data_IF_093271194066
#
_entry.id   IF_093271194066
#
_cell.length_a   1.000
_cell.length_b   1.000
_cell.length_c   1.000
_cell.angle_alpha   90.00
_cell.angle_beta   90.00
_cell.angle_gamma   90.00
#
_symmetry.space_group_name_H-M   'P 1'
#
loop_
_entity.id
_entity.type
_entity.pdbx_description
1 polymer ?
#
# COMPACT_ATOMS: atom_id res chain seq x y z
N UNK A 1 26.32 -5.97 27.16
CA UNK A 1 26.07 -6.63 26.37
C UNK A 1 24.28 -7.13 26.89
N UNK A 2 23.75 -6.25 26.88
CA UNK A 2 21.80 -6.71 27.35
C UNK A 2 21.45 -6.48 25.79
N UNK A 3 21.18 -7.54 24.83
CA UNK A 3 19.72 -8.38 24.84
C UNK A 3 18.84 -7.99 23.60
N UNK A 4 19.74 -7.83 22.21
CA UNK A 4 19.41 -8.10 20.89
C UNK A 4 18.23 -9.06 20.39
N UNK A 5 18.09 -10.02 21.76
CA UNK A 5 16.86 -11.09 21.70
C UNK A 5 15.76 -10.50 22.33
N UNK A 6 15.92 -9.15 23.02
CA UNK A 6 14.72 -8.38 23.89
C UNK A 6 13.84 -7.54 22.55
N UNK A 7 15.03 -6.76 22.01
CA UNK A 7 14.01 -6.22 21.05
C UNK A 7 13.23 -6.77 19.60
N UNK A 8 14.36 -7.87 19.68
CA UNK A 8 13.21 -8.83 18.49
C UNK A 8 11.90 -9.33 19.06
N UNK A 9 11.79 -9.36 20.49
CA UNK A 9 10.83 -9.68 21.40
C UNK A 9 9.73 -8.52 21.08
N UNK A 10 10.27 -7.12 21.35
CA UNK A 10 9.42 -6.20 21.43
C UNK A 10 8.78 -5.91 19.58
N UNK A 11 9.65 -6.02 18.57
CA UNK A 11 9.47 -5.83 17.17
C UNK A 11 8.10 -6.53 16.92
N UNK A 12 8.55 -8.07 17.55
CA UNK A 12 7.49 -9.39 17.31
C UNK A 12 6.06 -9.04 18.05
N UNK A 13 6.14 -8.53 19.05
CA UNK A 13 5.32 -8.24 20.00
C UNK A 13 4.39 -6.75 19.33
N UNK A 14 4.38 -5.99 18.70
CA UNK A 14 4.19 -4.72 17.83
C UNK A 14 3.59 -5.15 16.84
N UNK A 15 3.79 -6.72 15.96
CA UNK A 15 3.55 -6.72 14.65
C UNK A 15 3.03 -8.21 14.75
N UNK A 16 1.99 -8.68 15.62
CA UNK A 16 1.28 -10.11 15.88
C UNK A 16 0.04 -9.67 14.96
N UNK A 17 0.18 -10.25 13.78
CA UNK A 17 -1.47 -9.98 13.01
C UNK A 17 -2.02 -11.17 13.59
N UNK A 18 -3.28 -10.41 14.23
CA UNK A 18 -4.76 -11.00 14.91
C UNK A 18 -5.42 -11.25 13.98
N UNK A 19 -5.18 -12.01 13.18
CA UNK A 19 -6.14 -12.39 12.09
C UNK A 19 -5.76 -13.59 10.86
N UNK A 20 -6.18 -14.31 11.32
CA UNK A 20 -5.90 -15.95 10.04
C UNK A 20 -6.85 -14.73 8.64
N UNK A 21 -6.20 -14.69 7.94
CA UNK A 21 -6.69 -14.72 6.38
C UNK A 21 -7.07 -15.73 6.07
N UNK A 22 -8.13 -16.21 6.48
CA UNK A 22 -8.57 -17.58 5.38
C UNK A 22 -9.88 -17.00 4.23
N UNK A 23 -9.02 -17.21 3.03
CA UNK A 23 -9.86 -16.67 1.52
C UNK A 23 -10.53 -18.05 1.33
N UNK A 24 -11.88 -16.98 1.24
CA UNK A 24 -13.24 -17.87 2.01
C UNK A 24 -13.99 -17.50 0.72
N UNK A 25 -13.88 -18.65 -0.10
CA UNK A 25 -14.25 -18.81 -1.59
C UNK A 25 -15.90 -18.22 -1.24
N UNK A 26 -16.56 -17.62 -2.22
CA UNK A 26 -17.34 -16.50 -1.72
C UNK A 26 -19.45 -17.40 -2.33
N UNK A 27 -19.31 -18.75 -3.46
CA UNK A 27 -20.54 -19.42 -3.86
C UNK A 27 -20.84 -20.25 -2.12
N UNK A 28 -21.21 -19.85 -1.28
CA UNK A 28 -22.72 -20.73 -0.11
C UNK A 28 -22.81 -19.77 1.62
N UNK A 29 -23.36 -18.61 1.30
CA UNK A 29 -23.41 -18.09 2.66
C UNK A 29 -25.35 -19.28 2.57
N UNK A 30 -25.15 -20.37 3.30
CA UNK A 30 -26.16 -21.11 2.77
C UNK A 30 -26.63 -21.29 5.03
N UNK A 31 -26.95 -20.53 6.07
CA UNK A 31 -27.40 -20.61 6.95
C UNK A 31 -28.63 -21.49 7.43
N UNK A 32 -27.96 -22.74 7.67
CA UNK A 32 -29.09 -23.85 7.96
C UNK A 32 -29.33 -23.60 9.68
N UNK A 33 -30.41 -22.72 10.07
CA UNK A 33 -31.01 -22.68 11.08
C UNK A 33 -32.21 -24.06 11.45
N UNK A 34 -31.63 -24.70 12.25
CA UNK A 34 -32.33 -25.81 12.84
C UNK A 34 -34.18 -25.31 13.08
N UNK A 35 -34.83 -26.44 12.19
CA UNK A 35 -36.32 -26.07 12.79
C UNK A 35 -36.59 -25.61 13.65
N UNK A 36 -37.03 -24.56 13.74
CA UNK A 36 -37.97 -23.65 14.48
C UNK A 36 -39.08 -23.65 13.92
N UNK A 37 -40.61 -24.62 14.72
CA UNK A 37 -41.78 -24.38 14.45
C UNK A 37 -42.53 -22.79 15.33
N UNK A 38 -43.29 -22.39 13.70
CA UNK A 38 -43.81 -21.27 14.41
C UNK A 38 -43.74 -20.03 14.01
N UNK A 39 -44.29 -18.68 14.75
CA UNK A 39 -44.53 -17.31 14.33
C UNK A 39 -42.79 -17.23 14.17
N UNK A 40 -42.04 -17.51 15.21
CA UNK A 40 -40.82 -17.08 15.45
C UNK A 40 -39.49 -17.82 14.40
N UNK A 41 -39.68 -18.57 13.18
CA UNK A 41 -39.04 -18.83 12.53
C UNK A 41 -39.24 -18.13 11.33
N UNK A 42 -40.46 -17.29 10.95
CA UNK A 42 -41.36 -16.45 10.31
C UNK A 42 -40.20 -15.23 10.55
N UNK A 43 -39.93 -14.42 11.96
CA UNK A 43 -39.14 -13.33 12.47
C UNK A 43 -38.07 -13.78 12.05
N UNK A 44 -36.93 -14.68 12.65
CA UNK A 44 -35.78 -15.12 12.11
C UNK A 44 -35.53 -15.36 11.05
N UNK A 45 -36.14 -15.74 9.63
CA UNK A 45 -36.57 -15.83 8.28
C UNK A 45 -36.46 -14.22 7.35
N UNK A 46 -37.16 -13.07 8.59
CA UNK A 46 -37.08 -11.86 8.05
C UNK A 46 -35.51 -11.14 8.67
N UNK A 47 -35.55 -11.77 9.97
CA UNK A 47 -34.01 -11.19 10.35
C UNK A 47 -33.47 -11.29 9.29
N UNK A 48 -32.97 -12.56 8.65
CA UNK A 48 -32.21 -13.44 8.29
C UNK A 48 -31.98 -12.58 6.78
N UNK A 49 -32.94 -12.18 6.41
CA UNK A 49 -33.44 -11.66 4.76
C UNK A 49 -33.33 -10.59 4.89
N UNK A 50 -33.17 -9.87 6.10
CA UNK A 50 -32.87 -8.48 5.95
C UNK A 50 -31.32 -7.91 6.34
N UNK A 51 -30.64 -9.32 7.11
CA UNK A 51 -29.33 -8.81 7.16
C UNK A 51 -28.70 -9.51 6.08
N UNK A 52 -28.44 -10.30 5.41
CA UNK A 52 -28.46 -10.62 3.86
C UNK A 52 -28.33 -9.25 3.10
N UNK A 53 -29.79 -9.07 3.13
CA UNK A 53 -29.84 -7.31 2.38
C UNK A 53 -28.90 -6.51 2.57
N UNK A 54 -28.56 -6.35 3.97
CA UNK A 54 -27.52 -5.31 4.65
C UNK A 54 -26.42 -5.60 4.07
N UNK A 55 -25.65 -6.94 4.11
CA UNK A 55 -24.38 -7.55 4.01
C UNK A 55 -24.08 -7.49 2.38
N UNK A 56 -25.30 -7.88 1.77
CA UNK A 56 -24.92 -7.39 0.05
C UNK A 56 -24.74 -5.65 -0.06
N UNK A 57 -25.70 -5.02 0.52
CA UNK A 57 -25.83 -3.51 0.70
C UNK A 57 -24.20 -3.46 1.20
N UNK A 58 -23.89 -3.68 1.77
CA UNK A 58 -22.41 -3.16 2.48
C UNK A 58 -21.12 -4.07 1.48
N UNK A 59 -21.29 -5.01 0.91
CA UNK A 59 -20.37 -6.10 -0.28
C UNK A 59 -20.47 -4.82 -1.42
N UNK A 60 -21.46 -4.38 -1.53
CA UNK A 60 -21.85 -3.55 -3.33
C UNK A 60 -21.07 -2.02 -3.02
N UNK A 61 -21.13 -1.50 -1.54
CA UNK A 61 -20.55 -0.26 -1.06
C UNK A 61 -18.86 -0.39 -1.08
N UNK A 62 -18.66 -2.11 -0.76
CA UNK A 62 -17.51 -2.01 -1.03
C UNK A 62 -16.74 -2.35 -2.14
N UNK A 63 -17.53 -2.53 -3.25
CA UNK A 63 -17.36 -2.72 -4.58
C UNK A 63 -17.54 -1.45 -5.17
N UNK A 64 -18.05 -0.38 -4.91
CA UNK A 64 -18.18 0.79 -5.44
C UNK A 64 -17.22 1.52 -4.75
N UNK A 65 -16.33 1.24 -3.56
CA UNK A 65 -15.41 1.71 -3.69
C UNK A 65 -14.04 1.26 -4.30
N UNK A 66 -14.09 -0.02 -5.06
CA UNK A 66 -13.41 -0.35 -5.88
C UNK A 66 -13.29 0.03 -6.69
N UNK A 67 -13.43 1.32 -7.38
CA UNK A 67 -12.65 2.37 -8.91
C UNK A 67 -11.35 2.32 -8.26
N UNK A 68 -10.47 2.03 -9.05
CA UNK A 68 -9.04 1.75 -8.53
C UNK A 68 -8.40 2.76 -8.63
N UNK A 69 -8.68 3.88 -7.84
CA UNK A 69 -8.05 4.98 -7.56
C UNK A 69 -8.25 5.99 -6.73
N UNK A 70 -7.73 6.16 -5.74
CA UNK A 70 -8.28 7.26 -4.70
C UNK A 70 -7.43 8.40 -4.75
N UNK A 71 -8.67 9.56 -5.08
CA UNK A 71 -8.74 10.90 -5.52
C UNK A 71 -8.61 11.92 -4.42
N UNK A 72 -7.15 12.15 -3.63
CA UNK A 72 -7.40 12.82 -2.68
C UNK A 72 -7.33 14.89 -2.93
N UNK A 73 -8.42 15.38 -3.11
CA UNK A 73 -8.07 16.69 -2.87
C UNK A 73 -8.21 17.57 -1.51
N UNK A 74 -6.42 18.40 -1.40
CA UNK A 74 -6.58 18.90 -0.22
C UNK A 74 -6.43 20.68 -0.50
N UNK A 75 -6.55 21.38 0.66
CA UNK A 75 -6.37 22.69 0.41
C UNK A 75 -4.93 23.08 0.09
N UNK A 76 -4.94 24.79 -0.44
CA UNK A 76 -3.33 25.02 -0.10
C UNK A 76 -3.22 25.05 1.67
N UNK A 77 -1.69 24.76 1.61
CA UNK A 77 -1.24 24.88 3.20
C UNK A 77 -1.52 23.24 3.54
N UNK A 78 -2.18 22.01 2.76
CA UNK A 78 -1.64 20.65 3.46
C UNK A 78 -0.63 20.32 2.69
N UNK A 79 -0.01 19.75 3.45
CA UNK A 79 1.63 19.01 3.06
C UNK A 79 0.73 17.92 1.92
N UNK A 80 0.67 17.89 0.51
CA UNK A 80 0.21 16.83 -0.39
C UNK A 80 1.52 15.87 -0.18
N UNK A 81 2.39 16.33 -0.92
CA UNK A 81 3.75 15.79 -0.84
C UNK A 81 4.46 14.87 1.01
N UNK A 82 4.25 15.28 1.83
CA UNK A 82 4.27 14.48 2.59
C UNK A 82 3.24 13.15 3.07
N UNK A 83 2.00 13.74 2.60
CA UNK A 83 1.32 12.23 2.41
C UNK A 83 1.44 11.98 1.46
N UNK A 84 2.10 12.32 0.39
CA UNK A 84 3.25 11.07 -0.28
C UNK A 84 3.65 10.32 0.37
N UNK A 85 4.69 11.14 0.95
CA UNK A 85 5.57 9.93 2.07
C UNK A 85 5.08 9.29 2.61
N UNK A 86 4.30 9.46 3.38
CA UNK A 86 2.47 8.14 4.08
C UNK A 86 3.27 7.13 3.37
N UNK A 87 1.68 7.14 2.04
CA UNK A 87 1.43 6.09 1.39
C UNK A 87 2.72 5.69 0.89
N UNK A 88 3.95 6.33 0.22
CA UNK A 88 4.67 5.54 -0.30
C UNK A 88 5.53 4.31 0.61
N UNK A 89 5.75 5.08 2.10
CA UNK A 89 5.93 4.24 3.40
C UNK A 89 5.24 2.93 3.89
N UNK A 90 3.75 3.30 3.58
CA UNK A 90 3.03 2.04 3.44
C UNK A 90 2.59 1.19 2.54
N UNK A 91 2.96 1.78 0.89
CA UNK A 91 3.29 0.93 0.12
C UNK A 91 5.06 0.03 0.11
N UNK A 92 5.67 0.49 0.47
CA UNK A 92 7.04 0.08 1.16
C UNK A 92 6.82 -1.36 1.74
N UNK A 93 6.36 -1.07 2.77
CA UNK A 93 6.16 -2.40 3.93
C UNK A 93 5.32 -3.06 3.00
N UNK A 94 3.84 -2.73 2.32
CA UNK A 94 2.94 -4.53 2.11
C UNK A 94 3.86 -4.70 0.97
N UNK A 95 4.36 -4.28 0.09
CA UNK A 95 4.83 -4.69 -1.23
C UNK A 95 6.22 -4.80 -1.18
N UNK A 96 6.87 -5.62 -0.52
CA UNK A 96 8.29 -5.61 -0.51
C UNK A 96 9.08 -6.51 -2.19
N UNK A 97 9.66 -6.00 -2.70
CA UNK A 97 10.57 -6.23 -3.90
C UNK A 97 10.16 -5.46 -5.41
N UNK A 98 8.70 -4.58 -4.75
CA UNK A 98 7.82 -3.94 -5.84
C UNK A 98 8.11 -3.28 -6.76
N UNK A 99 7.66 -2.75 -7.90
CA UNK A 99 8.28 -1.72 -8.87
C UNK A 99 6.65 -0.03 -8.46
N UNK A 100 6.96 0.60 -8.19
CA UNK A 100 6.32 1.66 -7.60
C UNK A 100 6.46 2.82 -8.93
N UNK A 101 5.61 3.47 -9.28
CA UNK A 101 5.55 4.67 -9.85
C UNK A 101 5.09 5.85 -9.27
N UNK A 102 5.98 7.08 -9.24
CA UNK A 102 5.45 8.70 -8.56
C UNK A 102 5.67 9.43 -10.02
N UNK A 103 4.44 9.55 -10.75
CA UNK A 103 4.25 10.33 -11.21
C UNK A 103 4.15 12.09 -11.51
N UNK A 104 5.25 13.33 -12.14
CA UNK A 104 4.71 14.11 -11.96
C UNK A 104 4.77 14.69 -13.84
N UNK A 105 4.48 15.92 -13.38
CA UNK A 105 4.71 17.02 -14.94
C UNK A 105 6.13 16.52 -15.65
N UNK A 106 6.77 17.35 -15.08
CA UNK A 106 8.11 16.98 -15.19
C UNK A 106 9.42 16.67 -14.55
N UNK A 107 10.30 16.42 -14.73
CA UNK A 107 11.11 15.57 -14.14
C UNK A 107 11.86 16.83 -12.87
N UNK A 108 12.22 17.67 -13.11
CA UNK A 108 12.38 18.85 -12.55
C UNK A 108 11.58 19.27 -11.33
N UNK A 109 10.38 19.49 -11.77
CA UNK A 109 9.27 19.64 -10.83
C UNK A 109 9.22 18.57 -9.84
N UNK A 110 9.11 17.38 -9.85
CA UNK A 110 9.68 15.94 -8.82
C UNK A 110 10.54 16.09 -8.08
N UNK A 111 11.76 16.19 -8.77
CA UNK A 111 12.70 16.10 -7.93
C UNK A 111 13.27 17.51 -6.94
N UNK A 112 12.79 19.12 -7.63
CA UNK A 112 13.13 20.01 -6.39
C UNK A 112 11.91 20.22 -5.28
N UNK A 113 10.78 19.65 -5.46
CA UNK A 113 9.77 20.19 -5.21
C UNK A 113 8.96 18.84 -4.60
N UNK A 114 8.43 18.04 -5.43
CA UNK A 114 7.87 16.79 -4.49
C UNK A 114 8.92 15.92 -3.81
N UNK A 115 10.06 15.91 -3.73
CA UNK A 115 11.00 14.92 -3.46
C UNK A 115 11.82 15.10 -1.96
N UNK A 116 12.33 16.13 -1.60
CA UNK A 116 12.31 16.95 -0.25
C UNK A 116 11.05 16.58 0.50
N UNK A 117 10.19 17.63 0.43
CA UNK A 117 8.94 16.82 1.26
C UNK A 117 8.54 15.61 1.50
N UNK A 118 8.68 15.00 0.20
CA UNK A 118 8.41 13.48 0.36
C UNK A 118 9.19 12.80 1.07
N UNK A 119 10.70 13.37 1.20
CA UNK A 119 12.06 12.88 2.20
C UNK A 119 11.35 13.11 3.95
N UNK A 120 10.87 14.27 4.07
CA UNK A 120 10.47 14.85 5.18
C UNK A 120 9.39 13.58 5.77
N UNK A 121 8.02 13.69 4.23
CA UNK A 121 7.46 12.80 5.27
C UNK A 121 7.51 11.42 5.16
N UNK A 122 8.78 10.80 4.61
CA UNK A 122 9.47 9.09 4.79
C UNK A 122 10.06 9.47 6.17
N UNK A 123 10.86 10.51 6.73
CA UNK A 123 11.56 10.26 8.17
C UNK A 123 10.49 10.89 8.75
N UNK A 124 9.48 11.18 8.72
CA UNK A 124 8.28 11.02 10.17
C UNK A 124 7.94 9.85 9.79
N UNK A 125 7.60 8.72 9.34
CA UNK A 125 7.33 7.35 9.32
C UNK A 125 8.35 6.60 9.35
N UNK A 126 9.28 7.13 9.73
CA UNK A 126 10.70 6.31 10.15
C UNK A 126 11.18 5.97 8.61
N UNK A 127 11.82 5.94 7.75
CA UNK A 127 12.32 5.75 6.60
C UNK A 127 13.29 6.65 6.35
N UNK A 128 14.37 6.47 6.56
CA UNK A 128 15.67 7.37 6.53
C UNK A 128 16.84 7.03 5.31
N UNK A 129 17.11 8.38 4.75
CA UNK A 129 18.10 8.37 3.14
C UNK A 129 19.19 7.41 3.42
N UNK A 130 19.72 7.09 2.97
CA UNK A 130 21.17 5.97 3.07
C UNK A 130 20.88 5.35 4.00
N UNK A 131 20.29 4.90 5.05
CA UNK A 131 19.69 3.61 5.99
C UNK A 131 18.40 2.91 4.76
N UNK A 132 17.95 3.20 4.92
CA UNK A 132 16.59 2.24 4.28
C UNK A 132 16.46 2.69 3.07
N UNK A 133 16.58 3.69 2.62
CA UNK A 133 16.99 3.52 1.20
C UNK A 133 17.95 4.65 0.78
N UNK A 134 17.79 4.84 -1.46
CA UNK A 134 18.88 5.38 -1.80
C UNK A 134 18.16 5.98 -3.24
N UNK A 135 18.46 7.11 -3.48
CA UNK A 135 17.96 8.00 -4.31
C UNK A 135 19.10 7.85 -5.53
N UNK A 136 18.97 7.81 -6.77
CA UNK A 136 19.04 8.09 -7.92
C UNK A 136 20.19 6.77 -8.33
N UNK A 137 20.41 5.96 -7.14
CA UNK A 137 21.40 4.81 -6.75
C UNK A 137 21.45 3.39 -7.25
N UNK A 138 21.48 2.65 -7.53
CA UNK A 138 21.51 1.19 -7.04
C UNK A 138 21.96 0.67 -5.75
N UNK A 139 21.61 0.30 -4.45
CA UNK A 139 21.62 -0.36 -3.24
C UNK A 139 21.59 -1.47 -2.93
N UNK A 140 22.82 -1.99 -3.83
CA UNK A 140 23.10 -3.34 -4.44
C UNK A 140 24.76 -3.60 -3.19
N UNK A 141 25.11 -2.26 -3.92
CA UNK A 141 26.30 -2.16 -2.51
C UNK A 141 26.31 -2.31 -1.19
N UNK A 142 25.07 -1.93 -0.91
CA UNK A 142 24.86 -1.23 0.66
C UNK A 142 24.09 -2.77 1.39
N UNK A 143 23.72 -3.52 0.59
CA UNK A 143 23.39 -4.98 1.07
C UNK A 143 22.04 -4.82 0.39
N UNK A 144 21.15 -4.43 -0.33
CA UNK A 144 19.67 -4.53 -0.56
C UNK A 144 19.03 -5.15 -1.12
N UNK A 145 18.15 -5.34 -1.02
CA UNK A 145 17.71 -6.63 -1.91
C UNK A 145 17.54 -5.96 -3.39
N UNK A 146 17.01 -6.87 -4.30
CA UNK A 146 16.98 -6.45 -5.84
C UNK A 146 15.59 -6.46 -5.90
N UNK A 147 14.64 -5.84 -6.53
CA UNK A 147 13.38 -6.13 -7.05
C UNK A 147 13.14 -6.94 -8.25
N UNK A 148 11.95 -7.69 -8.31
CA UNK A 148 11.37 -8.52 -9.40
C UNK A 148 11.88 -8.38 -10.60
N UNK A 149 11.92 -6.99 -10.66
CA UNK A 149 12.34 -6.49 -12.50
C UNK A 149 12.97 -5.39 -12.22
N UNK A 150 14.82 -5.30 -12.64
CA UNK A 150 15.67 -4.47 -12.68
C UNK A 150 14.86 -3.27 -13.74
N UNK A 151 15.50 -1.88 -12.99
CA UNK A 151 15.28 -0.65 -13.99
C UNK A 151 16.55 -0.71 -15.19
N UNK A 152 15.68 -0.24 -16.14
CA UNK A 152 17.45 0.18 -16.99
C UNK A 152 18.17 1.14 -16.64
N UNK A 153 17.99 2.30 -16.09
CA UNK A 153 18.29 3.12 -15.35
C UNK A 153 17.97 4.02 -13.47
N UNK A 154 18.76 3.74 -12.69
CA UNK A 154 18.44 3.95 -11.08
C UNK A 154 18.76 5.59 -11.24
N UNK A 155 18.88 6.76 -12.54
CA UNK A 155 19.14 7.89 -11.92
C UNK A 155 18.16 8.82 -11.53
N UNK A 156 16.43 8.12 -12.14
CA UNK A 156 15.30 8.54 -11.56
C UNK A 156 14.58 7.26 -10.40
N UNK A 157 15.39 6.75 -9.76
CA UNK A 157 14.63 5.46 -8.95
C UNK A 157 14.80 5.98 -7.51
N UNK A 158 14.09 5.46 -7.04
CA UNK A 158 14.34 5.35 -5.36
C UNK A 158 14.53 4.08 -4.70
N UNK A 159 15.62 3.53 -4.60
CA UNK A 159 15.52 2.13 -4.17
C UNK A 159 15.47 2.05 -2.48
N UNK A 160 14.67 1.21 -2.39
CA UNK A 160 14.40 1.08 -0.71
C UNK A 160 15.20 -0.66 0.01
N UNK A 161 15.35 -0.55 1.18
CA UNK A 161 16.49 -1.90 1.76
C UNK A 161 15.73 -2.86 1.14
N UNK A 162 14.40 -3.43 1.26
CA UNK A 162 13.32 -4.60 1.14
C UNK A 162 13.14 -4.99 -0.47
N UNK A 163 14.36 -4.18 -1.15
CA UNK A 163 13.63 -4.25 -2.79
C UNK A 163 12.80 -3.71 -3.51
N UNK A 164 12.06 -2.99 -3.02
CA UNK A 164 10.98 -1.75 -3.32
C UNK A 164 11.61 -0.79 -3.96
N UNK A 165 11.09 -0.71 -5.10
CA UNK A 165 11.59 0.78 -6.15
C UNK A 165 10.86 1.84 -6.71
N UNK A 166 11.22 2.76 -6.51
CA UNK A 166 10.02 3.70 -6.99
C UNK A 166 10.70 4.70 -7.73
N UNK A 167 10.41 4.06 -9.07
CA UNK A 167 10.36 5.02 -10.32
C UNK A 167 9.95 6.03 -10.51
N UNK A 168 10.69 7.60 -11.40
CA UNK A 168 9.83 8.52 -11.18
C UNK A 168 9.56 8.72 -12.46
N UNK A 169 8.18 8.76 -12.80
CA UNK A 169 7.83 9.00 -14.04
C UNK A 169 7.02 10.51 -14.69
N UNK A 170 7.97 10.92 -15.98
CA UNK A 170 7.00 11.80 -15.77
C UNK A 170 5.94 12.22 -17.24
N UNK A 171 5.37 13.26 -17.42
CA UNK A 171 4.58 13.57 -18.52
C UNK A 171 5.31 13.84 -20.04
N UNK A 172 6.65 14.80 -19.47
CA UNK A 172 6.76 15.59 -20.75
C UNK A 172 7.75 14.31 -21.49
N UNK A 173 8.15 13.38 -20.97
CA UNK A 173 9.07 11.88 -21.87
C UNK A 173 7.70 10.92 -21.62
N UNK A 174 7.17 10.76 -22.81
CA UNK A 174 6.53 9.56 -23.50
C UNK A 174 7.30 8.21 -23.48
N UNK A 175 8.20 7.87 -23.30
CA UNK A 175 8.94 6.98 -23.57
C UNK A 175 9.48 6.15 -21.95
N UNK A 176 9.37 7.35 -20.82
CA UNK A 176 9.45 7.25 -19.62
C UNK A 176 8.50 5.88 -19.04
N UNK A 177 7.10 6.08 -19.13
CA UNK A 177 6.13 5.47 -19.44
C UNK A 177 6.15 3.65 -19.58
N UNK A 178 6.61 3.09 -21.35
CA UNK A 178 6.06 2.18 -21.90
C UNK A 178 7.05 1.06 -21.03
N UNK A 179 6.42 0.25 -21.02
CA UNK A 179 7.44 -1.07 -20.72
C UNK A 179 7.44 -1.70 -19.04
N UNK A 180 7.07 -0.61 -18.20
CA UNK A 180 7.21 -0.55 -16.57
C UNK A 180 6.45 -1.34 -16.09
N UNK A 181 6.29 -2.77 -15.51
CA UNK A 181 5.07 -3.46 -14.78
C UNK A 181 5.34 -2.50 -13.63
N UNK A 182 4.35 -2.12 -13.04
CA UNK A 182 3.85 -1.34 -11.52
C UNK A 182 2.93 -2.03 -10.48
N UNK A 183 3.23 -1.80 -9.69
CA UNK A 183 2.35 -2.40 -8.73
C UNK A 183 1.42 -1.32 -7.48
N UNK A 184 2.26 -0.39 -7.43
CA UNK A 184 1.45 0.91 -7.14
C UNK A 184 1.72 2.28 -8.06
N UNK A 185 0.69 3.30 -8.28
CA UNK A 185 1.35 4.34 -8.44
C UNK A 185 0.75 5.20 -8.05
N UNK A 186 1.55 6.37 -7.62
CA UNK A 186 1.47 7.83 -6.83
C UNK A 186 1.02 9.18 -7.46
#
# INVERSE_FOLDING_TARGET
MSNKKSIRKLIQAKYKPSRKVTFFDHHKFGYEFGKAGGNAAKQLRLISKAFSSIMYAYSDLYRRHSVNSLRKFTGRGHSNSINLGRELSSAVKNFPRSTGLIVGETFVQIKSRKLPSTKEGMEMFGLYEGVDYVVGKCGKELGFEMPFQLPNSWQNVIHFRNGTIAVMVTLDNLNSRRGLRSDFIL
#
